data_IF_463244064077
#
_entry.id   IF_463244064077
#
_cell.length_a   1.000
_cell.length_b   1.000
_cell.length_c   1.000
_cell.angle_alpha   90.00
_cell.angle_beta   90.00
_cell.angle_gamma   90.00
#
_symmetry.space_group_name_H-M   'P 1'
#
loop_
_entity.id
_entity.type
_entity.pdbx_description
1 polymer ?
#
# COMPACT_ATOMS: atom_id res chain seq x y z
N UNK A 1 3.90 14.20 -1.46
CA UNK A 1 3.10 13.03 -1.70
C UNK A 1 2.12 13.19 -0.73
N UNK A 2 0.85 12.77 -0.41
CA UNK A 2 -0.24 12.41 0.77
C UNK A 2 0.72 11.05 0.95
N UNK A 3 0.65 10.66 2.13
CA UNK A 3 0.93 8.94 2.49
C UNK A 3 0.11 8.20 2.87
N UNK A 4 -0.48 7.54 2.04
CA UNK A 4 -1.76 6.26 2.70
C UNK A 4 -0.85 5.43 3.94
N UNK A 5 -2.32 5.82 4.63
CA UNK A 5 -2.00 4.41 5.76
C UNK A 5 -2.58 3.53 6.03
N UNK A 6 -2.31 2.49 7.12
CA UNK A 6 -3.13 1.00 6.89
C UNK A 6 -4.33 1.28 6.88
N UNK A 7 -4.79 2.38 7.97
CA UNK A 7 -6.27 2.00 8.41
C UNK A 7 -6.82 2.85 7.16
N UNK A 8 -6.40 3.94 5.81
CA UNK A 8 -7.18 4.59 5.11
C UNK A 8 -7.64 3.30 3.55
N UNK A 9 -6.18 2.38 3.75
CA UNK A 9 -6.35 1.28 2.97
C UNK A 9 -7.42 0.20 3.46
N UNK A 10 -7.27 -0.39 4.37
CA UNK A 10 -8.30 -1.49 5.01
C UNK A 10 -9.64 -0.66 4.73
N UNK A 11 -10.14 0.49 5.01
CA UNK A 11 -11.15 0.92 4.84
C UNK A 11 -11.80 1.26 3.61
N UNK A 12 -11.12 1.09 2.16
CA UNK A 12 -11.21 1.24 0.99
C UNK A 12 -11.17 -0.45 0.82
N UNK A 13 -10.20 -1.35 1.33
CA UNK A 13 -10.59 -2.85 0.90
C UNK A 13 -12.19 -3.16 1.56
N UNK A 14 -12.47 -2.21 2.94
CA UNK A 14 -13.73 -2.82 3.32
C UNK A 14 -14.93 -2.28 2.30
N UNK A 15 -14.61 -1.28 2.12
CA UNK A 15 -15.91 -0.46 0.81
C UNK A 15 -15.94 -1.31 -0.18
N UNK A 16 -14.79 -1.80 -0.98
CA UNK A 16 -14.33 -2.65 -2.49
C UNK A 16 -15.43 -3.96 -1.92
N UNK A 17 -14.86 -4.84 -0.84
CA UNK A 17 -16.14 -6.32 -0.55
C UNK A 17 -17.34 -5.62 -0.56
N UNK A 18 -17.97 -4.63 0.33
CA UNK A 18 -19.52 -4.37 0.64
C UNK A 18 -20.28 -4.08 -1.07
N UNK A 19 -19.29 -3.68 -2.03
CA UNK A 19 -19.94 -3.09 -3.08
C UNK A 19 -19.55 -4.32 -3.90
N UNK A 20 -18.54 -4.88 -3.95
CA UNK A 20 -18.55 -5.54 -5.42
C UNK A 20 -18.44 -7.64 -4.85
N UNK A 21 -18.10 -7.40 -3.82
CA UNK A 21 -18.85 -8.74 -3.01
C UNK A 21 -16.91 -9.03 -2.66
N UNK A 22 -16.76 -10.04 -2.00
CA UNK A 22 -14.99 -10.69 -1.60
C UNK A 22 -15.31 -11.54 -0.35
N UNK A 23 -13.87 -11.77 0.14
CA UNK A 23 -13.87 -12.06 1.62
C UNK A 23 -12.94 -11.07 2.40
N UNK A 24 -13.83 -10.93 3.28
CA UNK A 24 -13.26 -9.88 4.51
C UNK A 24 -11.50 -10.73 5.29
N UNK A 25 -10.94 -9.73 5.67
CA UNK A 25 -10.20 -10.14 6.84
C UNK A 25 -8.81 -9.44 6.15
N UNK A 26 -7.70 -9.62 6.62
CA UNK A 26 -6.17 -9.66 5.95
C UNK A 26 -5.51 -10.84 6.33
N UNK A 27 -5.04 -11.40 5.26
CA UNK A 27 -4.30 -12.51 5.12
C UNK A 27 -2.74 -12.51 6.01
N UNK A 28 -2.31 -11.31 5.89
CA UNK A 28 -0.64 -10.64 6.87
C UNK A 28 -0.86 -9.84 6.60
N UNK A 29 -1.00 -8.98 8.16
CA UNK A 29 -1.30 -7.45 8.39
C UNK A 29 0.36 -7.07 8.37
N UNK A 30 1.72 -7.59 8.83
CA UNK A 30 3.01 -7.62 8.75
C UNK A 30 3.61 -7.51 6.91
N UNK A 31 2.78 -7.86 6.16
CA UNK A 31 3.62 -8.22 4.69
C UNK A 31 2.60 -6.90 4.23
N UNK A 32 1.74 -6.43 4.48
CA UNK A 32 0.69 -5.45 4.33
C UNK A 32 1.41 -4.33 4.55
N UNK A 33 1.94 -4.33 6.07
CA UNK A 33 2.66 -3.09 6.57
C UNK A 33 4.13 -2.49 6.33
N UNK A 34 4.63 -3.95 5.59
CA UNK A 34 5.57 -3.96 4.75
C UNK A 34 5.44 -3.39 3.09
N UNK A 35 4.31 -3.70 2.62
CA UNK A 35 4.25 -3.63 0.90
C UNK A 35 3.88 -1.92 1.26
N UNK A 36 2.98 -1.03 2.63
CA UNK A 36 3.01 0.17 2.44
C UNK A 36 3.76 1.20 2.63
N UNK A 37 5.25 0.88 3.49
CA UNK A 37 6.45 1.28 3.67
C UNK A 37 7.45 1.35 2.69
N UNK A 38 7.30 0.10 1.43
CA UNK A 38 8.37 -0.07 0.66
C UNK A 38 8.59 0.95 -0.47
N UNK A 39 7.36 1.95 -1.06
CA UNK A 39 7.91 3.15 -2.08
C UNK A 39 8.64 4.28 -1.10
N UNK A 40 8.44 4.06 0.33
CA UNK A 40 9.69 5.37 1.10
C UNK A 40 10.92 5.09 1.48
N UNK A 41 11.23 3.58 0.90
CA UNK A 41 12.88 2.92 1.41
C UNK A 41 13.77 4.27 0.42
N UNK A 42 14.73 4.17 1.23
CA UNK A 42 15.71 4.87 0.74
C UNK A 42 17.27 4.21 0.95
N UNK A 43 17.71 4.51 -0.41
CA UNK A 43 19.42 3.86 -0.08
C UNK A 43 20.05 5.03 0.30
N UNK A 44 21.23 4.76 0.80
CA UNK A 44 22.13 6.04 1.40
C UNK A 44 21.77 7.78 1.33
N UNK A 45 20.37 7.25 1.68
CA UNK A 45 19.69 8.57 1.87
C UNK A 45 18.73 9.55 0.82
N UNK A 46 19.18 8.50 -0.41
CA UNK A 46 18.64 8.87 -1.61
C UNK A 46 16.83 8.02 -1.94
N UNK A 47 16.28 8.37 -2.19
CA UNK A 47 15.01 7.97 -2.38
C UNK A 47 15.26 6.96 -3.53
N UNK A 48 14.79 5.22 -3.25
CA UNK A 48 14.95 4.92 -4.45
C UNK A 48 13.63 4.63 -5.43
N UNK A 49 12.50 5.65 -5.03
CA UNK A 49 11.18 5.65 -6.00
C UNK A 49 11.54 7.46 -5.91
N UNK A 50 11.90 8.27 -6.95
CA UNK A 50 12.06 9.48 -7.44
C UNK A 50 10.97 10.20 -7.50
N UNK A 51 10.20 9.43 -8.18
CA UNK A 51 8.93 10.04 -9.08
C UNK A 51 7.89 9.54 -8.18
N UNK A 52 6.53 10.30 -8.20
CA UNK A 52 5.27 9.79 -7.96
C UNK A 52 4.50 8.96 -8.49
N UNK A 53 4.37 8.08 -9.85
CA UNK A 53 4.38 7.48 -10.52
C UNK A 53 5.24 6.18 -10.34
N UNK A 54 6.52 5.91 -9.81
CA UNK A 54 7.25 5.11 -9.73
C UNK A 54 6.73 4.39 -7.83
N UNK A 55 6.24 5.65 -7.08
CA UNK A 55 6.28 4.98 -5.72
C UNK A 55 4.67 4.63 -5.97
N UNK A 56 4.13 5.43 -6.66
CA UNK A 56 2.40 4.52 -7.05
C UNK A 56 2.27 3.11 -7.43
N UNK A 57 3.22 3.29 -8.42
CA UNK A 57 3.52 1.67 -8.98
C UNK A 57 4.25 0.67 -8.22
N UNK A 58 5.35 1.33 -7.01
CA UNK A 58 5.13 0.27 -5.95
C UNK A 58 4.84 -0.22 -5.11
N UNK A 59 3.82 0.80 -5.02
CA UNK A 59 2.34 0.95 -3.90
C UNK A 59 1.37 -0.25 -4.23
N UNK A 60 1.44 -0.02 -5.71
CA UNK A 60 0.30 -1.39 -6.16
C UNK A 60 0.71 -2.24 -6.53
N UNK A 61 2.20 -2.85 -6.99
CA UNK A 61 2.73 -3.97 -6.72
C UNK A 61 2.35 -4.63 -5.06
N UNK A 62 2.56 -4.21 -4.27
CA UNK A 62 2.70 -4.60 -3.06
C UNK A 62 1.42 -4.85 -2.44
N UNK A 63 0.60 -4.62 -2.81
CA UNK A 63 -0.69 -4.85 -2.22
C UNK A 63 -2.04 -5.71 -3.46
N UNK A 64 -1.09 -5.67 -4.65
CA UNK A 64 -1.99 -6.50 -5.28
C UNK A 64 -1.09 -7.99 -5.18
#
# INVERSE_FOLDING_TARGET
MKKINLDEILLIHEQMIDTFGGTNGIRDKRLLESAIQSPYHTYSGIDIFNSIEEKAARLGFGII
#
